data_IF_922235229741
#
_entry.id   IF_922235229741
#
_cell.length_a   1.000
_cell.length_b   1.000
_cell.length_c   1.000
_cell.angle_alpha   90.00
_cell.angle_beta   90.00
_cell.angle_gamma   90.00
#
_symmetry.space_group_name_H-M   'P 1'
#
loop_
_entity.id
_entity.type
_entity.pdbx_description
1 polymer ?
#
# COMPACT_ATOMS: atom_id res chain seq x y z
N UNK A 1 40.20 -26.49 11.70
CA UNK A 1 39.62 -26.20 9.85
C UNK A 1 38.62 -26.94 9.83
N UNK A 2 37.98 -28.09 10.70
CA UNK A 2 36.61 -28.52 10.37
C UNK A 2 35.14 -28.23 10.57
N UNK A 3 35.07 -26.89 11.45
CA UNK A 3 33.94 -27.02 11.80
C UNK A 3 33.49 -25.41 11.02
N UNK A 4 33.75 -24.66 10.32
CA UNK A 4 33.13 -23.83 9.25
C UNK A 4 32.33 -23.92 8.52
N UNK A 5 32.69 -25.23 7.64
CA UNK A 5 31.87 -25.82 6.65
C UNK A 5 30.84 -26.79 6.58
N UNK A 6 29.99 -26.77 7.83
CA UNK A 6 28.56 -27.31 8.25
C UNK A 6 27.66 -25.99 8.43
N UNK A 7 28.07 -24.94 8.62
CA UNK A 7 26.85 -23.87 8.70
C UNK A 7 26.02 -23.72 7.46
N UNK A 8 26.35 -23.75 6.18
CA UNK A 8 25.89 -23.45 5.22
C UNK A 8 24.93 -24.16 4.29
N UNK A 9 24.67 -25.75 4.90
CA UNK A 9 23.46 -26.35 4.43
C UNK A 9 22.34 -26.07 5.31
N UNK A 10 22.24 -24.83 6.06
CA UNK A 10 20.46 -25.07 6.76
C UNK A 10 20.38 -23.61 6.67
N UNK A 11 19.93 -23.12 5.57
CA UNK A 11 19.38 -22.03 5.02
C UNK A 11 18.78 -22.09 3.47
N UNK A 12 19.05 -22.62 2.60
CA UNK A 12 18.74 -22.72 1.43
C UNK A 12 17.54 -23.82 1.40
N UNK A 13 16.08 -22.95 0.91
CA UNK A 13 15.24 -23.63 0.17
C UNK A 13 15.01 -23.64 -0.84
N UNK A 14 14.65 -24.79 -1.18
CA UNK A 14 15.35 -24.86 -2.68
C UNK A 14 14.02 -24.90 -3.68
N UNK A 15 13.71 -24.75 -4.70
CA UNK A 15 13.00 -24.52 -5.59
C UNK A 15 11.44 -26.06 -5.58
N UNK A 16 12.29 -27.09 -5.09
CA UNK A 16 11.42 -28.48 -5.06
C UNK A 16 10.62 -28.39 -3.87
N UNK A 17 11.32 -27.48 -2.32
CA UNK A 17 10.86 -27.32 -1.59
C UNK A 17 9.62 -26.62 -1.73
N UNK A 18 9.96 -25.33 -2.54
CA UNK A 18 8.54 -24.07 -2.60
C UNK A 18 7.53 -24.25 -2.89
N UNK A 19 7.61 -25.84 -4.08
CA UNK A 19 6.12 -26.26 -4.49
C UNK A 19 5.08 -26.34 -3.69
N UNK A 20 5.14 -27.07 -2.68
CA UNK A 20 4.06 -27.58 -1.47
C UNK A 20 3.52 -26.27 -0.87
N UNK A 21 4.51 -25.25 -0.86
CA UNK A 21 3.83 -24.22 -0.45
C UNK A 21 3.17 -23.19 -1.17
N UNK A 22 3.30 -23.32 -2.71
CA UNK A 22 3.12 -22.05 -3.93
C UNK A 22 1.86 -23.23 -4.14
N UNK A 23 1.44 -24.29 -3.82
CA UNK A 23 -0.07 -25.08 -4.24
C UNK A 23 -0.66 -24.35 -3.05
N UNK A 24 -0.35 -24.70 -1.72
CA UNK A 24 -1.18 -24.86 -0.93
C UNK A 24 -1.79 -23.33 -0.83
N UNK A 25 -1.02 -22.10 -0.61
CA UNK A 25 -1.22 -20.92 -0.74
C UNK A 25 -2.39 -20.68 -2.01
N UNK A 26 -1.76 -21.07 -3.47
CA UNK A 26 -2.73 -20.31 -4.39
C UNK A 26 -4.42 -21.70 -4.38
N UNK A 27 -4.08 -22.49 -3.46
CA UNK A 27 -5.63 -23.49 -3.71
C UNK A 27 -6.73 -22.29 -2.24
N UNK A 28 -5.88 -21.55 -1.06
CA UNK A 28 -5.90 -21.10 0.17
C UNK A 28 -7.08 -19.42 -0.62
N UNK A 29 -6.24 -18.87 -1.67
CA UNK A 29 -6.35 -17.59 -2.42
C UNK A 29 -7.68 -17.41 -2.86
N UNK A 30 -7.47 -18.90 -4.22
CA UNK A 30 -8.37 -19.24 -5.28
C UNK A 30 -10.33 -18.50 -4.50
N UNK A 31 -10.65 -18.80 -3.61
CA UNK A 31 -11.74 -18.21 -2.83
C UNK A 31 -11.91 -16.37 -2.82
N UNK A 32 -10.70 -16.15 -2.90
CA UNK A 32 -10.47 -14.94 -2.59
C UNK A 32 -9.91 -13.60 -3.32
N UNK A 33 -9.37 -14.55 -4.86
CA UNK A 33 -8.78 -13.48 -5.70
C UNK A 33 -9.92 -12.01 -6.35
N UNK A 34 -11.03 -12.50 -6.40
CA UNK A 34 -12.15 -10.94 -6.49
C UNK A 34 -12.34 -10.41 -5.86
N UNK A 35 -12.19 -10.64 -4.46
CA UNK A 35 -12.50 -9.87 -3.37
C UNK A 35 -12.94 -8.18 -3.41
N UNK A 36 -12.08 -7.71 -4.12
CA UNK A 36 -11.96 -6.36 -4.06
C UNK A 36 -12.13 -6.44 -5.60
N UNK A 37 -12.48 -4.56 -6.12
CA UNK A 37 -12.66 -4.09 -7.86
C UNK A 37 -11.52 -4.31 -8.51
N UNK A 38 -10.55 -3.80 -7.94
CA UNK A 38 -9.19 -3.91 -8.42
C UNK A 38 -8.49 -5.10 -8.78
N UNK A 39 -9.17 -6.21 -8.30
CA UNK A 39 -8.37 -7.90 -8.48
C UNK A 39 -9.46 -8.33 -9.37
N UNK A 40 -10.78 -7.65 -9.83
CA UNK A 40 -11.07 -8.40 -11.31
C UNK A 40 -10.32 -8.37 -12.71
N UNK A 41 -11.38 -9.29 -13.59
CA UNK A 41 -10.54 -9.97 -14.21
C UNK A 41 -10.70 -8.01 -15.54
N UNK A 42 -9.35 -8.04 -16.26
CA UNK A 42 -9.95 -7.17 -17.16
C UNK A 42 -9.09 -5.89 -16.34
N UNK A 43 -8.95 -5.26 -15.14
CA UNK A 43 -8.16 -4.66 -14.61
C UNK A 43 -6.97 -3.94 -15.62
N UNK A 44 -6.80 -2.88 -15.55
CA UNK A 44 -5.47 -2.62 -16.16
C UNK A 44 -4.66 -1.90 -15.73
N UNK A 45 -3.29 -1.47 -16.15
CA UNK A 45 -2.16 -1.27 -15.08
C UNK A 45 -2.10 0.40 -14.43
N UNK A 46 -3.47 0.87 -14.65
CA UNK A 46 -3.96 2.43 -14.63
C UNK A 46 -4.36 2.00 -13.08
N UNK A 47 -5.58 1.25 -12.96
CA UNK A 47 -6.51 0.80 -12.42
C UNK A 47 -5.54 0.19 -10.93
N UNK A 48 -4.54 -0.75 -11.59
CA UNK A 48 -3.82 -1.55 -10.28
C UNK A 48 -3.16 0.06 -9.93
N UNK A 49 -2.24 0.98 -10.58
CA UNK A 49 -1.50 1.66 -9.94
C UNK A 49 -2.56 2.29 -8.83
N UNK A 50 -3.55 2.78 -9.08
CA UNK A 50 -4.76 3.60 -8.38
C UNK A 50 -5.20 3.38 -7.46
N UNK A 51 -5.11 1.38 -7.31
CA UNK A 51 -5.77 0.91 -6.23
C UNK A 51 -4.29 0.64 -4.81
N UNK A 52 -3.37 0.54 -5.47
CA UNK A 52 -2.00 0.64 -4.56
C UNK A 52 -1.93 1.86 -4.18
N UNK A 53 -1.85 2.60 -4.82
CA UNK A 53 -2.06 4.05 -4.03
C UNK A 53 -2.95 4.09 -3.03
N UNK A 54 -3.92 3.97 -3.42
CA UNK A 54 -5.42 4.08 -2.10
C UNK A 54 -4.78 3.24 -1.49
N UNK A 55 -4.41 1.88 -1.23
CA UNK A 55 -4.57 1.05 -0.15
C UNK A 55 -3.06 1.30 0.65
N UNK A 56 -2.37 2.32 0.25
CA UNK A 56 -1.45 2.92 1.58
C UNK A 56 -2.21 3.33 2.44
N UNK A 57 -1.83 3.04 3.92
CA UNK A 57 -2.74 3.36 4.96
C UNK A 57 -3.87 3.91 5.18
N UNK A 58 -4.64 2.55 4.18
CA UNK A 58 -5.88 2.67 3.97
C UNK A 58 -6.76 1.26 3.97
N UNK A 59 -7.88 0.88 4.68
CA UNK A 59 -8.46 -0.24 4.42
C UNK A 59 -8.98 -0.47 3.44
N UNK A 60 -8.87 -1.66 3.05
CA UNK A 60 -9.09 -2.48 1.60
C UNK A 60 -10.88 -1.97 1.78
N UNK A 61 -11.52 -2.18 2.44
CA UNK A 61 -13.32 -1.98 2.32
C UNK A 61 -13.27 -0.47 2.08
N UNK A 62 -12.82 0.67 2.64
CA UNK A 62 -12.91 1.88 2.40
C UNK A 62 -12.13 2.26 1.05
N UNK A 63 -11.11 1.92 0.67
CA UNK A 63 -10.58 1.94 -0.74
C UNK A 63 -11.47 1.67 -2.14
N UNK A 64 -12.14 0.10 -1.42
CA UNK A 64 -13.26 -0.17 -2.80
C UNK A 64 -14.00 0.51 -2.65
N UNK A 65 -14.85 1.18 -2.03
CA UNK A 65 -15.78 1.98 -1.74
C UNK A 65 -15.61 3.20 -2.60
N UNK A 66 -14.39 4.13 -2.56
CA UNK A 66 -13.59 5.21 -3.57
C UNK A 66 -13.54 4.62 -5.12
N UNK A 67 -12.74 3.84 -5.00
CA UNK A 67 -12.17 2.68 -6.37
C UNK A 67 -12.45 3.49 -7.07
N UNK A 68 -14.12 2.65 -7.29
CA UNK A 68 -14.86 2.37 -8.47
C UNK A 68 -15.31 3.82 -8.96
N UNK A 69 -15.77 5.03 -8.14
CA UNK A 69 -16.15 6.57 -8.38
C UNK A 69 -15.01 7.62 -8.97
N UNK A 70 -13.93 6.93 -8.54
CA UNK A 70 -12.33 7.53 -8.91
C UNK A 70 -12.22 7.08 -10.22
N UNK A 71 -12.34 5.80 -10.68
CA UNK A 71 -12.40 5.46 -11.96
C UNK A 71 -13.33 5.79 -13.03
N UNK A 72 -14.76 6.02 -12.57
CA UNK A 72 -16.00 6.85 -13.66
C UNK A 72 -15.68 8.19 -13.26
N UNK A 73 -14.69 9.09 -12.47
CA UNK A 73 -14.66 10.45 -12.60
C UNK A 73 -13.61 10.38 -13.62
N UNK A 74 -12.19 9.39 -13.35
CA UNK A 74 -10.63 9.52 -14.65
C UNK A 74 -10.87 8.16 -14.95
N UNK A 75 -11.25 8.16 -15.88
CA UNK A 75 -11.31 6.42 -16.80
C UNK A 75 -10.03 6.03 -17.33
N UNK A 76 -8.87 7.03 -17.60
CA UNK A 76 -7.70 6.82 -18.25
C UNK A 76 -6.58 7.80 -17.71
N UNK A 77 -5.21 7.47 -17.84
CA UNK A 77 -4.53 8.49 -17.35
C UNK A 77 -3.93 10.13 -17.48
N UNK A 78 -4.74 10.22 -18.38
CA UNK A 78 -4.86 11.21 -19.77
C UNK A 78 -5.89 12.47 -19.36
N UNK A 79 -6.87 11.51 -18.56
CA UNK A 79 -7.88 12.33 -17.53
C UNK A 79 -7.75 12.47 -16.17
N UNK A 80 -6.86 11.82 -15.86
CA UNK A 80 -6.27 12.24 -14.19
C UNK A 80 -5.71 13.41 -14.75
N UNK A 81 -4.63 13.60 -15.43
CA UNK A 81 -3.40 14.13 -15.88
C UNK A 81 -3.67 15.75 -15.95
N UNK A 82 -5.15 15.50 -17.05
CA UNK A 82 -5.59 16.71 -17.39
C UNK A 82 -6.50 17.76 -16.05
N UNK A 83 -6.53 16.85 -15.15
CA UNK A 83 -7.61 17.26 -14.02
C UNK A 83 -6.97 18.49 -13.26
N UNK A 84 -7.89 19.49 -12.67
CA UNK A 84 -7.32 20.33 -11.74
C UNK A 84 -6.71 19.34 -10.36
N UNK A 85 -6.17 20.30 -9.20
CA UNK A 85 -5.70 19.03 -8.07
C UNK A 85 -6.65 18.98 -7.50
N UNK A 86 -7.69 20.37 -7.27
CA UNK A 86 -8.93 20.27 -6.40
C UNK A 86 -9.50 19.15 -6.80
N UNK A 87 -9.71 18.88 -8.33
CA UNK A 87 -10.87 17.69 -8.58
C UNK A 87 -10.35 16.13 -8.46
N UNK A 88 -8.68 16.13 -8.11
CA UNK A 88 -8.49 14.75 -7.94
C UNK A 88 -8.57 14.85 -6.35
N UNK A 89 -8.47 16.17 -5.74
CA UNK A 89 -8.53 15.94 -4.24
C UNK A 89 -10.19 15.65 -3.66
N UNK A 90 -11.08 16.32 -4.58
CA UNK A 90 -12.14 15.79 -4.49
C UNK A 90 -12.76 14.67 -4.50
N UNK A 91 -12.72 14.06 -5.52
CA UNK A 91 -12.58 12.45 -6.02
C UNK A 91 -12.17 11.76 -5.01
N UNK A 92 -10.92 11.93 -4.17
CA UNK A 92 -9.90 11.14 -2.97
C UNK A 92 -10.77 11.40 -1.71
N UNK A 93 -12.39 11.70 -1.63
CA UNK A 93 -13.02 11.75 -0.91
C UNK A 93 -12.70 10.61 0.33
N UNK A 94 -13.22 10.96 1.43
CA UNK A 94 -13.04 9.95 2.45
C UNK A 94 -11.75 9.08 2.60
N UNK A 95 -10.93 9.04 1.61
CA UNK A 95 -9.56 8.16 2.35
C UNK A 95 -8.50 8.77 3.01
N UNK A 96 -8.68 9.90 3.33
CA UNK A 96 -7.45 10.37 3.53
C UNK A 96 -6.25 10.93 3.45
N UNK A 97 -4.74 11.04 3.96
CA UNK A 97 -3.67 11.59 3.47
C UNK A 97 -3.72 12.25 2.35
N UNK A 98 -4.02 13.09 1.79
CA UNK A 98 -4.49 13.73 0.95
C UNK A 98 -3.14 13.96 -0.34
N UNK A 99 -1.99 13.88 0.76
CA UNK A 99 -0.92 13.95 -0.23
C UNK A 99 -0.87 12.82 -1.24
N UNK A 100 -1.30 11.51 -1.13
CA UNK A 100 -1.39 10.22 -2.31
C UNK A 100 -1.97 10.97 -2.79
N UNK A 101 -3.11 11.57 -3.18
CA UNK A 101 -3.46 11.90 -3.83
C UNK A 101 -3.18 13.00 -5.21
N UNK A 102 -2.71 13.60 -4.71
CA UNK A 102 -1.14 14.85 -5.17
C UNK A 102 -0.28 14.12 -6.29
N UNK A 103 0.25 12.79 -5.02
CA UNK A 103 1.59 12.25 -5.68
C UNK A 103 1.26 11.47 -6.86
N UNK A 104 -0.38 10.98 -6.68
CA UNK A 104 -0.83 9.97 -8.05
C UNK A 104 -1.05 10.74 -9.14
N UNK A 105 -1.52 12.09 -9.06
CA UNK A 105 -2.31 13.08 -10.07
C UNK A 105 -0.29 13.84 -10.35
N UNK A 106 0.48 13.55 -9.62
CA UNK A 106 1.81 14.21 -10.39
C UNK A 106 2.28 12.92 -10.97
N UNK A 107 2.14 11.78 -10.95
CA UNK A 107 2.47 10.60 -11.70
C UNK A 107 1.81 10.23 -12.60
N UNK A 108 0.46 10.76 -12.42
CA UNK A 108 -0.30 10.33 -14.40
C UNK A 108 0.06 11.28 -14.53
N UNK A 109 0.43 12.57 -14.69
CA UNK A 109 1.19 13.69 -15.25
C UNK A 109 2.27 13.18 -15.75
N UNK A 110 3.12 12.85 -15.34
CA UNK A 110 4.76 12.09 -15.28
C UNK A 110 4.45 10.94 -16.37
N UNK A 111 3.77 10.03 -16.15
CA UNK A 111 3.28 9.08 -17.25
C UNK A 111 2.76 9.19 -18.47
N UNK A 112 1.96 10.26 -18.70
CA UNK A 112 1.69 11.08 -19.76
C UNK A 112 2.54 11.44 -20.89
N UNK A 113 3.15 12.33 -20.00
CA UNK A 113 4.59 13.43 -20.81
C UNK A 113 5.84 12.31 -20.98
N UNK A 114 5.90 11.41 -19.88
CA UNK A 114 7.63 10.89 -20.11
C UNK A 114 7.32 9.22 -21.00
N UNK A 115 6.16 8.79 -20.82
CA UNK A 115 5.99 7.45 -21.32
C UNK A 115 4.57 7.34 -22.05
N UNK A 116 4.76 8.40 -22.71
CA UNK A 116 3.24 8.43 -23.43
C UNK A 116 1.91 7.95 -23.30
N UNK A 117 1.62 8.19 -22.05
CA UNK A 117 0.57 7.75 -21.31
C UNK A 117 0.22 6.35 -20.72
N UNK A 118 1.64 5.28 -21.20
CA UNK A 118 1.70 3.59 -20.31
C UNK A 118 2.16 4.16 -19.01
N UNK A 119 1.68 3.15 -18.49
CA UNK A 119 2.23 2.72 -17.34
C UNK A 119 3.91 2.08 -17.15
N UNK A 120 5.01 2.72 -16.76
CA UNK A 120 5.83 1.59 -17.35
C UNK A 120 5.98 0.55 -16.20
N UNK A 121 6.93 -0.64 -16.77
CA UNK A 121 6.54 -2.09 -16.79
C UNK A 121 7.51 -2.40 -15.76
N UNK A 122 8.66 -1.61 -15.39
CA UNK A 122 9.81 -2.07 -15.18
C UNK A 122 9.78 -1.63 -13.67
N UNK A 123 9.92 -2.30 -11.99
CA UNK A 123 9.85 -1.63 -10.82
C UNK A 123 10.52 -0.58 -10.85
N UNK A 124 11.91 -0.32 -11.24
CA UNK A 124 12.73 0.72 -11.37
C UNK A 124 12.33 1.70 -11.99
N UNK A 125 11.57 1.79 -12.95
CA UNK A 125 10.80 3.09 -13.75
C UNK A 125 9.83 3.45 -12.97
N UNK A 126 8.49 2.54 -12.29
CA UNK A 126 8.17 2.60 -11.67
C UNK A 126 8.28 3.74 -10.59
N UNK A 127 9.37 3.11 -9.21
CA UNK A 127 9.95 3.77 -8.28
C UNK A 127 10.16 5.69 -8.79
N UNK A 128 10.48 5.79 -10.30
CA UNK A 128 11.27 6.55 -9.95
C UNK A 128 9.66 8.32 -10.07
N UNK A 129 8.25 7.46 -10.34
CA UNK A 129 6.75 8.13 -10.46
C UNK A 129 6.86 8.61 -8.88
N UNK A 130 6.24 10.20 -8.53
CA UNK A 130 6.10 10.84 -7.50
C UNK A 130 5.00 9.87 -6.70
N UNK A 131 5.41 9.47 -5.42
CA UNK A 131 4.57 8.79 -4.29
C UNK A 131 4.50 7.00 -4.57
N UNK A 132 5.39 6.62 -5.14
CA UNK A 132 5.39 5.42 -6.12
C UNK A 132 6.98 4.93 -5.29
N UNK A 133 6.74 3.96 -4.22
CA UNK A 133 7.93 3.72 -3.43
C UNK A 133 8.35 2.19 -3.55
N UNK A 134 9.11 1.76 -3.20
CA UNK A 134 9.61 0.30 -3.59
C UNK A 134 8.61 -0.65 -3.76
N UNK A 135 7.71 -1.40 -2.34
CA UNK A 135 6.67 -1.85 -2.32
C UNK A 135 5.46 -1.75 -3.61
N UNK A 136 5.07 -0.41 -3.84
CA UNK A 136 3.93 -0.15 -5.24
C UNK A 136 4.72 -0.42 -6.29
N UNK A 137 5.70 0.05 -6.02
CA UNK A 137 6.65 -0.70 -8.03
C UNK A 137 6.53 -1.79 -8.43
N UNK A 138 6.89 -2.67 -7.17
CA UNK A 138 6.89 -4.01 -7.15
C UNK A 138 5.50 -4.76 -7.23
N UNK A 139 4.72 -4.18 -6.51
CA UNK A 139 3.19 -4.11 -6.42
C UNK A 139 2.61 -4.00 -8.29
N UNK A 140 2.77 -3.01 -8.43
CA UNK A 140 2.11 -2.80 -9.82
C UNK A 140 2.91 -3.30 -10.58
N UNK A 141 4.04 -3.61 -10.99
CA UNK A 141 5.02 -4.65 -11.96
C UNK A 141 4.33 -6.41 -11.57
N UNK A 142 4.25 -6.43 -10.89
CA UNK A 142 3.85 -8.04 -10.41
C UNK A 142 2.38 -8.34 -10.79
N UNK A 143 1.75 -7.25 -10.23
CA UNK A 143 -0.07 -7.74 -10.44
C UNK A 143 -0.31 -7.10 -12.16
N UNK A 144 -0.01 -5.70 -12.65
CA UNK A 144 -0.36 -5.36 -14.04
C UNK A 144 0.67 -5.60 -14.98
N UNK A 145 1.92 -5.94 -15.07
CA UNK A 145 2.77 -6.91 -15.87
C UNK A 145 3.85 -8.13 -15.49
N UNK A 146 3.26 -8.84 -14.86
CA UNK A 146 3.14 -10.20 -14.07
C UNK A 146 5.13 -10.68 -13.92
N UNK A 147 5.38 -9.37 -13.69
CA UNK A 147 6.73 -9.43 -13.36
C UNK A 147 7.47 -10.39 -12.31
N UNK A 148 8.31 -11.17 -12.11
CA UNK A 148 8.37 -12.06 -10.98
C UNK A 148 9.06 -11.42 -10.19
N UNK A 149 8.80 -10.48 -9.21
CA UNK A 149 9.20 -9.30 -8.56
C UNK A 149 8.15 -9.39 -7.15
N UNK A 150 9.14 -9.57 -5.93
CA UNK A 150 8.33 -9.67 -4.82
C UNK A 150 7.88 -8.09 -4.09
N UNK A 151 6.49 -7.87 -4.08
CA UNK A 151 5.90 -6.58 -3.32
C UNK A 151 6.42 -7.13 -1.58
N UNK A 152 7.50 -6.37 -1.33
CA UNK A 152 7.59 -6.60 0.30
C UNK A 152 6.92 -5.77 1.27
N UNK A 153 6.13 -5.91 1.93
CA UNK A 153 5.40 -4.95 2.66
C UNK A 153 5.55 -5.98 4.47
N UNK A 154 5.47 -5.44 5.48
CA UNK A 154 5.45 -6.17 6.58
C UNK A 154 5.11 -7.41 6.90
N UNK A 155 4.25 -7.99 6.11
CA UNK A 155 2.98 -8.84 6.51
C UNK A 155 3.86 -10.10 5.49
N UNK A 156 4.17 -9.99 4.19
CA UNK A 156 5.03 -10.99 3.55
C UNK A 156 6.46 -10.85 4.61
N UNK A 157 7.37 -9.45 4.48
CA UNK A 157 8.33 -9.85 5.78
C UNK A 157 8.16 -10.78 6.85
N UNK A 158 6.96 -10.58 7.80
CA UNK A 158 6.89 -11.64 8.70
C UNK A 158 6.37 -13.22 8.24
N UNK A 159 5.58 -13.06 7.58
CA UNK A 159 4.98 -14.15 6.94
C UNK A 159 6.36 -15.50 6.26
N UNK A 160 7.18 -14.71 5.47
CA UNK A 160 8.01 -15.27 5.13
C UNK A 160 9.32 -15.88 5.98
N UNK A 161 9.84 -14.61 6.97
CA UNK A 161 10.73 -14.89 7.85
C UNK A 161 10.13 -16.49 9.07
N UNK A 162 9.02 -16.24 9.17
CA UNK A 162 8.35 -17.10 10.22
C UNK A 162 8.28 -18.62 8.89
N UNK A 163 7.48 -18.65 8.04
CA UNK A 163 7.48 -19.97 7.83
C UNK A 163 8.99 -20.45 7.15
N UNK A 164 10.02 -19.58 6.71
CA UNK A 164 11.40 -20.17 5.97
C UNK A 164 12.71 -20.05 6.89
N UNK A 165 12.51 -18.83 8.15
CA UNK A 165 13.20 -18.51 8.49
C UNK A 165 13.34 -19.30 9.42
N UNK A 166 11.79 -19.61 9.78
CA UNK A 166 11.77 -20.32 11.63
C UNK A 166 11.74 -18.92 12.80
N UNK A 167 11.67 -17.91 12.58
CA UNK A 167 12.13 -17.08 13.69
C UNK A 167 11.35 -15.57 13.52
N UNK A 168 10.54 -14.85 14.08
CA UNK A 168 10.38 -13.27 14.15
C UNK A 168 11.06 -12.39 13.24
N UNK A 169 10.73 -11.51 12.59
CA UNK A 169 11.53 -10.85 11.69
C UNK A 169 12.13 -9.58 12.70
N UNK A 170 13.45 -9.00 12.43
CA UNK A 170 13.94 -8.07 13.52
C UNK A 170 13.91 -7.19 12.31
N UNK A 171 13.81 -6.09 13.35
CA UNK A 171 14.02 -4.43 12.80
C UNK A 171 15.25 -3.80 11.63
N UNK A 172 14.85 -3.44 10.93
CA UNK A 172 15.42 -2.76 9.36
C UNK A 172 15.36 -3.75 8.30
N UNK A 173 16.56 -3.72 7.58
CA UNK A 173 16.76 -4.63 6.42
C UNK A 173 17.01 -5.51 6.88
N UNK A 174 16.37 -6.77 6.21
CA UNK A 174 17.25 -7.92 6.58
C UNK A 174 17.70 -8.79 5.10
N UNK A 175 18.52 -9.30 4.28
CA UNK A 175 19.09 -9.40 3.26
C UNK A 175 18.38 -11.06 3.43
N UNK A 176 18.39 -12.29 4.06
CA UNK A 176 17.90 -13.15 4.36
C UNK A 176 16.35 -13.59 3.69
N UNK A 177 15.43 -12.25 4.51
CA UNK A 177 14.24 -12.43 3.86
C UNK A 177 13.91 -12.37 2.65
N UNK A 178 14.73 -11.43 2.25
CA UNK A 178 14.47 -10.96 0.40
C UNK A 178 14.87 -11.82 0.15
N UNK A 179 15.92 -12.92 0.05
CA UNK A 179 16.28 -14.14 -0.31
C UNK A 179 14.70 -15.06 -0.37
N UNK A 180 14.36 -15.42 0.33
CA UNK A 180 13.61 -16.44 1.00
C UNK A 180 12.66 -16.28 -0.10
N UNK A 181 12.42 -14.36 0.67
CA UNK A 181 10.64 -14.36 -0.40
C UNK A 181 10.81 -14.49 -2.19
N UNK A 182 12.15 -13.93 -2.62
CA UNK A 182 12.18 -14.71 -3.70
C UNK A 182 12.44 -16.69 -4.40
N UNK A 183 12.51 -17.05 -3.59
CA UNK A 183 12.53 -18.51 -3.54
C UNK A 183 11.53 -18.91 -3.42
N UNK A 184 10.25 -18.56 -2.60
CA UNK A 184 9.00 -18.85 -2.13
C UNK A 184 7.97 -18.00 -3.57
N UNK A 185 8.57 -16.48 -4.15
CA UNK A 185 7.64 -16.41 -5.09
C UNK A 185 7.22 -17.55 -6.88
N UNK A 186 5.78 -17.48 -6.91
CA UNK A 186 5.97 -17.79 -7.92
C UNK A 186 5.45 -18.00 -8.86
N UNK A 187 6.55 -18.00 -9.92
CA UNK A 187 6.85 -17.36 -11.15
C UNK A 187 5.41 -17.45 -12.17
N UNK A 188 4.59 -18.21 -11.90
CA UNK A 188 3.63 -18.62 -12.88
C UNK A 188 2.12 -17.34 -13.11
N UNK A 189 2.22 -16.47 -11.25
CA UNK A 189 1.43 -16.13 -10.74
C UNK A 189 1.94 -15.02 -10.01
N UNK A 190 3.59 -14.30 -10.15
CA UNK A 190 3.74 -13.44 -9.21
C UNK A 190 2.71 -12.46 -8.66
N UNK A 191 1.75 -11.67 -9.26
CA UNK A 191 0.79 -10.97 -9.20
C UNK A 191 -0.05 -11.60 -7.74
N UNK A 192 -0.87 -12.33 -8.56
CA UNK A 192 -1.50 -13.26 -7.19
C UNK A 192 -0.50 -13.81 -6.10
N UNK A 193 0.52 -14.23 -6.42
CA UNK A 193 1.53 -14.83 -5.31
C UNK A 193 1.61 -13.38 -4.34
N UNK A 194 1.76 -12.22 -4.48
CA UNK A 194 2.09 -11.61 -3.90
C UNK A 194 0.99 -10.88 -2.83
N UNK A 195 -0.36 -10.63 -3.68
CA UNK A 195 -1.47 -10.44 -3.15
C UNK A 195 -1.85 -11.47 -1.96
N UNK A 196 -1.70 -13.29 -2.42
CA UNK A 196 -1.98 -13.90 -1.38
C UNK A 196 -1.19 -13.84 -0.54
N UNK A 197 0.25 -13.72 -0.59
CA UNK A 197 1.38 -13.29 0.77
C UNK A 197 0.63 -12.46 1.74
N UNK A 198 0.21 -11.31 1.05
CA UNK A 198 -0.64 -10.60 1.64
C UNK A 198 -1.42 -10.67 2.67
N UNK A 199 -2.66 -10.72 1.77
CA UNK A 199 -4.29 -11.04 2.88
C UNK A 199 -3.55 -12.40 4.15
N UNK A 200 -2.70 -13.64 3.79
CA UNK A 200 -1.95 -14.29 4.33
C UNK A 200 -1.81 -13.64 5.57
N UNK A 201 -0.85 -12.70 5.42
CA UNK A 201 0.15 -12.21 7.04
C UNK A 201 -1.16 -11.15 7.43
N UNK A 202 -1.68 -10.65 6.42
CA UNK A 202 -2.93 -9.73 7.41
C UNK A 202 -3.66 -10.84 7.91
N UNK A 203 -4.71 -11.70 7.40
CA UNK A 203 -5.27 -12.40 8.38
C UNK A 203 -5.27 -13.62 9.06
N UNK A 204 -4.31 -14.26 8.94
CA UNK A 204 -4.03 -15.37 9.46
C UNK A 204 -3.00 -15.09 9.79
N UNK A 205 -1.54 -15.14 9.38
CA UNK A 205 -0.18 -15.20 10.00
C UNK A 205 0.22 -13.39 10.51
N UNK A 206 -1.15 -13.03 11.32
CA UNK A 206 -0.93 -11.68 12.20
C UNK A 206 0.04 -11.95 13.14
N UNK A 207 0.63 -10.51 14.11
CA UNK A 207 1.47 -10.64 15.31
C UNK A 207 1.29 -11.73 15.96
N UNK A 208 -0.31 -12.34 16.43
CA UNK A 208 -0.64 -13.00 17.25
C UNK A 208 -1.24 -14.32 16.36
N UNK A 209 -0.91 -15.20 15.35
CA UNK A 209 -1.05 -15.58 14.27
C UNK A 209 -1.78 -17.13 15.13
N UNK A 210 -2.96 -17.41 13.78
CA UNK A 210 -3.98 -18.13 13.51
C UNK A 210 -3.33 -19.40 12.67
N UNK A 211 -2.60 -19.56 13.54
CA UNK A 211 -1.90 -21.11 12.76
C UNK A 211 -2.27 -22.48 12.22
N UNK A 212 -3.93 -22.77 12.96
CA UNK A 212 -4.30 -23.49 12.81
C UNK A 212 -5.28 -23.70 11.69
N UNK A 213 -5.32 -22.17 11.01
CA UNK A 213 -5.76 -22.17 10.08
C UNK A 213 -5.03 -21.78 8.81
N UNK A 214 -3.68 -22.10 8.98
CA UNK A 214 -2.86 -21.66 7.77
C UNK A 214 -2.32 -22.47 7.34
N UNK A 215 -2.68 -22.10 5.65
CA UNK A 215 -2.34 -22.85 4.47
C UNK A 215 -0.71 -23.62 4.27
N UNK A 216 0.38 -22.75 5.59
CA UNK A 216 1.42 -23.18 5.45
C UNK A 216 1.48 -23.97 6.87
N UNK A 217 0.52 -24.43 7.47
CA UNK A 217 0.92 -25.00 9.09
C UNK A 217 1.66 -26.31 9.07
N UNK A 218 1.62 -27.05 7.93
CA UNK A 218 2.20 -28.31 8.01
C UNK A 218 3.79 -27.97 7.13
N UNK A 219 4.67 -26.69 6.86
CA UNK A 219 5.70 -26.51 6.45
C UNK A 219 6.37 -25.55 7.26
N UNK A 220 6.13 -24.70 7.87
CA UNK A 220 6.49 -23.38 8.61
C UNK A 220 7.20 -23.84 9.70
N UNK A 221 8.47 -23.27 9.39
CA UNK A 221 9.52 -23.75 10.43
C UNK A 221 9.10 -23.05 11.77
N UNK A 222 8.82 -21.96 11.73
CA UNK A 222 7.99 -21.61 13.36
C UNK A 222 6.96 -22.02 13.89
N UNK A 223 5.87 -22.51 12.94
CA UNK A 223 5.18 -23.10 14.06
C UNK A 223 6.32 -24.72 14.38
N UNK A 224 6.61 -25.41 13.22
CA UNK A 224 7.54 -26.37 13.66
C UNK A 224 8.66 -26.16 15.22
N UNK A 225 8.68 -25.12 15.16
CA UNK A 225 9.92 -24.85 16.47
C UNK A 225 9.28 -24.36 17.55
N UNK A 226 7.43 -24.36 17.65
CA UNK A 226 6.86 -24.29 18.67
C UNK A 226 6.87 -22.31 18.98
N UNK A 227 7.07 -21.79 17.57
CA UNK A 227 6.45 -20.03 17.73
C UNK A 227 7.67 -19.65 18.80
N UNK A 228 8.80 -19.81 18.41
CA UNK A 228 10.17 -18.83 19.05
C UNK A 228 9.80 -17.25 18.89
N UNK A 229 9.86 -16.86 20.24
CA UNK A 229 9.99 -15.72 19.95
C UNK A 229 8.92 -14.42 21.04
N UNK A 230 9.17 -13.36 21.12
CA UNK A 230 8.07 -12.98 21.69
C UNK A 230 6.86 -12.05 20.96
N UNK A 231 5.92 -12.41 20.60
CA UNK A 231 4.92 -11.75 19.98
C UNK A 231 4.47 -10.35 20.09
N UNK A 232 5.22 -9.80 19.79
CA UNK A 232 5.44 -8.06 19.91
C UNK A 232 3.96 -7.29 20.02
N UNK A 233 3.29 -6.69 20.86
CA UNK A 233 2.37 -6.33 20.71
C UNK A 233 1.87 -5.08 19.55
N UNK A 234 1.51 -5.22 18.31
CA UNK A 234 1.49 -4.20 17.52
C UNK A 234 1.41 -2.58 18.06
N UNK A 235 2.63 -1.98 17.77
CA UNK A 235 2.59 -0.32 18.10
C UNK A 235 1.15 0.04 17.75
N UNK A 236 0.34 0.95 18.17
CA UNK A 236 -0.47 1.22 18.60
C UNK A 236 -0.12 2.92 17.98
N UNK A 237 -1.51 3.03 16.80
CA UNK A 237 -1.27 4.37 16.20
C UNK A 237 -1.96 4.93 17.24
N UNK A 238 -1.76 6.48 17.49
CA UNK A 238 -2.32 7.32 18.27
C UNK A 238 -3.97 7.56 17.95
N UNK A 239 -4.49 7.89 19.12
CA UNK A 239 -5.91 8.31 18.44
C UNK A 239 -6.75 9.32 17.51
N UNK A 240 -7.74 9.19 16.75
CA UNK A 240 -7.78 9.86 15.51
C UNK A 240 -8.35 11.23 16.11
N UNK A 241 -8.93 11.06 16.84
CA UNK A 241 -9.66 11.77 17.27
C UNK A 241 -8.75 13.36 18.14
N UNK A 242 -8.86 14.13 17.89
CA UNK A 242 -7.72 15.42 18.33
C UNK A 242 -6.63 15.60 17.94
N UNK A 243 -6.44 14.36 16.85
CA UNK A 243 -5.11 14.49 16.01
C UNK A 243 -5.01 15.65 14.82
N UNK A 244 -3.95 15.99 14.69
CA UNK A 244 -3.24 17.19 13.48
C UNK A 244 -3.94 16.26 12.19
N UNK A 245 -4.26 14.93 11.91
CA UNK A 245 -5.03 14.44 10.97
C UNK A 245 -6.14 14.42 10.52
N UNK A 246 -6.88 14.79 11.83
CA UNK A 246 -8.27 14.80 11.95
C UNK A 246 -8.50 16.00 11.31
N UNK A 247 -8.14 17.45 11.75
CA UNK A 247 -7.80 18.81 11.86
C UNK A 247 -7.93 19.00 10.27
N UNK A 248 -6.40 18.40 9.71
CA UNK A 248 -6.82 18.84 8.24
C UNK A 248 -7.98 18.04 7.46
N UNK A 249 -8.33 17.08 8.04
CA UNK A 249 -9.29 16.41 7.54
C UNK A 249 -10.59 17.18 7.11
N UNK A 250 -10.92 17.88 8.49
CA UNK A 250 -12.28 18.73 8.57
C UNK A 250 -12.00 19.63 7.67
N UNK A 251 -10.73 20.50 7.41
CA UNK A 251 -10.37 21.35 6.34
C UNK A 251 -10.65 21.58 4.85
N UNK A 252 -9.73 20.20 4.50
CA UNK A 252 -9.92 19.88 3.68
C UNK A 252 -11.61 19.37 3.21
N UNK A 253 -12.34 18.84 3.99
CA UNK A 253 -13.55 18.45 3.36
C UNK A 253 -14.93 19.82 3.97
N UNK A 254 -14.66 21.18 4.62
CA UNK A 254 -15.28 22.03 4.42
C UNK A 254 -14.55 22.74 3.23
N UNK A 255 -13.33 22.97 1.98
CA UNK A 255 -13.08 23.25 1.04
C UNK A 255 -13.73 22.45 -0.37
N UNK A 256 -13.81 21.24 0.05
CA UNK A 256 -14.60 20.09 -1.22
C UNK A 256 -16.11 20.82 -1.21
N UNK A 257 -16.76 21.74 -0.06
CA UNK A 257 -18.27 21.93 -0.46
C UNK A 257 -18.76 23.81 -0.42
N UNK A 258 -17.01 24.25 -0.48
CA UNK A 258 -17.04 25.87 -0.33
C UNK A 258 -15.81 25.91 -1.59
N UNK A 259 -15.97 26.84 -2.49
CA UNK A 259 -14.90 26.94 -3.00
C UNK A 259 -14.10 27.77 -2.67
N UNK A 260 -14.44 28.69 -1.72
CA UNK A 260 -13.37 29.59 -0.73
C UNK A 260 -13.42 29.48 1.11
N UNK A 261 -12.47 29.75 2.15
CA UNK A 261 -12.78 30.23 2.86
C UNK A 261 -11.49 30.91 3.43
N UNK A 262 -11.92 32.00 4.46
CA UNK A 262 -10.73 32.25 5.46
C UNK A 262 -10.89 31.62 6.59
N UNK A 263 -9.57 32.00 7.30
CA UNK A 263 -9.53 31.29 8.67
C UNK A 263 -10.82 31.31 10.02
N UNK A 264 -11.23 32.22 10.20
CA UNK A 264 -13.06 32.44 10.67
C UNK A 264 -13.83 31.17 9.95
N UNK A 265 -13.95 31.65 8.46
CA UNK A 265 -14.74 30.70 8.22
C UNK A 265 -14.37 28.80 8.43
N UNK A 266 -13.49 28.52 7.94
CA UNK A 266 -12.73 27.53 8.92
C UNK A 266 -13.06 27.23 10.30
N UNK A 267 -12.85 27.82 10.70
CA UNK A 267 -12.84 27.88 12.25
C UNK A 267 -14.40 26.91 12.52
N UNK A 268 -14.75 28.26 11.88
CA UNK A 268 -16.98 27.65 12.10
C UNK A 268 -16.85 26.50 11.60
N UNK A 269 -16.21 25.87 10.20
CA UNK A 269 -16.48 24.83 9.47
C UNK A 269 -16.50 23.61 10.24
N UNK A 270 -15.47 23.97 11.24
CA UNK A 270 -14.65 22.20 11.68
C UNK A 270 -14.81 22.30 13.09
N UNK A 271 -15.15 23.32 14.05
CA UNK A 271 -15.73 23.67 14.97
C UNK A 271 -14.01 23.07 16.06
N UNK A 272 -13.22 23.70 15.74
CA UNK A 272 -11.57 23.50 15.81
C UNK A 272 -11.48 25.04 16.22
N UNK A 273 -10.40 25.06 17.21
CA UNK A 273 -9.54 26.62 17.68
C UNK A 273 -8.68 26.91 16.74
N UNK A 274 -8.87 28.13 16.54
CA UNK A 274 -7.75 29.07 15.67
C UNK A 274 -6.78 28.52 15.56
N UNK A 275 -5.69 28.79 16.65
CA UNK A 275 -4.15 28.25 16.33
C UNK A 275 -3.90 26.53 15.62
N UNK A 276 -4.88 26.12 15.66
CA UNK A 276 -4.46 24.25 15.08
C UNK A 276 -5.57 24.78 13.77
N UNK A 277 -6.35 25.40 13.45
CA UNK A 277 -6.69 25.46 11.78
C UNK A 277 -6.04 26.23 11.13
N UNK A 278 -4.96 27.35 11.34
CA UNK A 278 -3.84 28.29 10.71
C UNK A 278 -2.76 27.04 10.64
N UNK A 279 -2.20 26.63 11.67
CA UNK A 279 -1.19 25.73 11.35
C UNK A 279 -1.53 24.59 10.41
N UNK A 280 -2.78 23.77 10.97
CA UNK A 280 -3.13 22.86 9.70
C UNK A 280 -3.60 23.33 8.45
N UNK A 281 -4.10 24.83 8.12
CA UNK A 281 -3.93 25.33 6.68
C UNK A 281 -2.73 25.70 6.46
N UNK A 282 -2.44 26.57 6.73
CA UNK A 282 -0.55 26.40 6.50
C UNK A 282 -0.01 25.08 6.19
N UNK A 283 0.47 23.83 6.94
CA UNK A 283 0.26 22.66 6.41
C UNK A 283 0.24 22.23 5.19
N UNK A 284 -1.37 22.48 4.81
CA UNK A 284 -1.64 21.75 3.77
C UNK A 284 -1.86 22.87 2.85
N UNK A 285 -1.23 24.08 3.00
CA UNK A 285 -0.82 24.69 1.45
C UNK A 285 0.81 24.69 1.21
N UNK A 286 1.91 23.96 2.52
CA UNK A 286 3.34 23.80 1.77
C UNK A 286 2.79 22.25 1.15
N UNK A 287 1.92 21.28 1.38
CA UNK A 287 1.97 20.50 0.99
C UNK A 287 1.03 20.41 -0.91
N UNK A 288 0.76 21.68 -0.74
CA UNK A 288 0.42 21.62 -2.46
C UNK A 288 -1.04 21.21 -2.03
N UNK A 289 -1.65 20.82 -1.23
CA UNK A 289 -3.19 20.76 -1.20
C UNK A 289 -4.80 21.76 -1.10
N UNK A 290 -3.98 22.59 -0.71
CA UNK A 290 -4.26 23.91 -0.63
C UNK A 290 -3.57 25.09 -0.81
N UNK A 291 -4.24 26.09 -1.79
CA UNK A 291 -3.94 27.58 -2.17
C UNK A 291 -4.12 28.66 -1.16
N UNK A 292 -3.52 29.47 -0.84
CA UNK A 292 -4.09 30.78 -0.34
C UNK A 292 -3.79 32.06 -1.30
N UNK A 293 -4.78 32.61 -1.23
CA UNK A 293 -5.47 33.52 -2.25
C UNK A 293 -5.34 35.05 -1.26
N UNK A 294 -4.67 35.74 -1.27
CA UNK A 294 -4.73 37.23 0.07
C UNK A 294 -5.39 35.88 1.21
N UNK A 295 -6.66 36.34 1.80
CA UNK A 295 -7.04 36.13 3.19
C UNK A 295 -7.71 34.77 3.00
N UNK A 296 -8.05 33.88 2.23
CA UNK A 296 -8.75 33.28 1.66
C UNK A 296 -7.82 31.54 1.44
N UNK A 297 -8.74 30.74 1.44
CA UNK A 297 -7.88 29.51 1.04
C UNK A 297 -9.05 28.92 0.39
N UNK A 298 -8.22 27.81 -0.51
CA UNK A 298 -9.12 27.15 -1.77
C UNK A 298 -8.50 25.63 -1.88
N UNK A 299 -8.70 24.55 -2.66
CA UNK A 299 -8.29 23.59 -3.21
C UNK A 299 -7.51 23.82 -4.13
N UNK A 300 -6.15 23.46 -3.97
CA UNK A 300 -5.50 23.79 -4.98
C UNK A 300 -5.97 23.37 -6.35
N UNK A 301 -5.51 24.34 -7.39
CA UNK A 301 -5.93 24.78 -8.58
C UNK A 301 -4.80 23.52 -9.51
#
# INVERSE_FOLDING_TARGET
MRSMLMSSRRAGMTALESSPLRRALRAWYRPRREAYPWRRAGIDPYGVLVSEVMLQQTQAARAASAFEGFLRRFPDLSSLAAASRGDVIRAWAGLGYHRRAVALHEAARTIVRVHGGMVPREPRALQRLPGVGPYTAAAVAAIAFNRPVVAMDVNVRRVTSRVVLGREPEDGNDPQIAVAAGLLLDPRGPGTWNQAMMDLGREVCRPAPRCEVCPFERFCRFRGAGRPGRVTAARTQPPFEGSNRQVRGRIVAALRVRPSAGIAGLVVATGIDLGRVEVAAAGLVRDGIVERRGRSFRLAG
#
